data_IF_307693714987
#
_entry.id   IF_307693714987
#
_cell.length_a   1.000
_cell.length_b   1.000
_cell.length_c   1.000
_cell.angle_alpha   90.00
_cell.angle_beta   90.00
_cell.angle_gamma   90.00
#
_symmetry.space_group_name_H-M   'P 1'
#
loop_
_entity.id
_entity.type
_entity.pdbx_description
1 polymer ?
#
# COMPACT_ATOMS: atom_id res chain seq x y z
N UNK A 1 -29.01 13.14 15.15
CA UNK A 1 -28.87 13.37 13.69
C UNK A 1 -27.58 13.95 13.26
N UNK A 2 -26.67 14.69 14.01
CA UNK A 2 -25.01 14.80 13.83
C UNK A 2 -24.42 13.85 14.16
N UNK A 3 -23.76 13.35 13.15
CA UNK A 3 -22.73 11.86 13.32
C UNK A 3 -21.70 11.97 12.53
N UNK A 4 -22.30 11.56 11.44
CA UNK A 4 -21.00 11.10 10.04
C UNK A 4 -20.83 12.55 9.48
N UNK A 5 -22.05 12.89 8.73
CA UNK A 5 -22.38 13.52 7.97
C UNK A 5 -21.40 14.82 8.14
N UNK A 6 -21.59 15.64 9.78
CA UNK A 6 -20.87 16.75 9.78
C UNK A 6 -19.27 16.84 9.75
N UNK A 7 -19.01 15.21 10.15
CA UNK A 7 -17.56 14.84 10.03
C UNK A 7 -16.68 14.44 8.43
N UNK A 8 -17.29 13.90 8.02
CA UNK A 8 -17.51 13.60 6.49
C UNK A 8 -17.70 15.65 5.64
N UNK A 9 -18.28 16.09 5.64
CA UNK A 9 -18.19 17.29 5.50
C UNK A 9 -16.64 18.09 6.15
N UNK A 10 -16.78 18.36 6.95
CA UNK A 10 -15.32 18.54 7.52
C UNK A 10 -14.01 18.34 7.41
N UNK A 11 -14.21 16.84 6.66
CA UNK A 11 -12.85 16.29 6.63
C UNK A 11 -13.03 16.68 4.78
N UNK A 12 -13.81 16.50 3.89
CA UNK A 12 -13.59 17.43 3.00
C UNK A 12 -12.97 18.68 2.61
N UNK A 13 -14.00 19.53 3.64
CA UNK A 13 -13.13 21.20 3.39
C UNK A 13 -11.71 21.12 3.95
N UNK A 14 -11.57 20.03 4.92
CA UNK A 14 -10.16 19.81 5.15
C UNK A 14 -8.51 19.22 3.91
N UNK A 15 -9.53 18.64 3.43
CA UNK A 15 -8.70 17.84 2.12
C UNK A 15 -8.42 18.84 1.18
N UNK A 16 -9.58 19.13 0.52
CA UNK A 16 -9.48 20.73 -0.21
C UNK A 16 -8.19 22.05 0.32
N UNK A 17 -8.47 22.01 1.65
CA UNK A 17 -7.65 23.22 1.89
C UNK A 17 -5.48 22.34 1.90
N UNK A 18 -6.08 21.45 2.07
CA UNK A 18 -3.94 20.09 2.23
C UNK A 18 -4.03 20.42 0.82
N UNK A 19 -4.79 19.74 -0.04
CA UNK A 19 -4.91 19.30 -1.82
C UNK A 19 -4.51 18.13 -1.20
N UNK A 20 -5.51 17.52 -2.58
CA UNK A 20 -5.10 16.36 -2.97
C UNK A 20 -3.50 15.46 -3.26
N UNK A 21 -2.39 16.10 -3.20
CA UNK A 21 -1.29 15.99 -3.98
C UNK A 21 -0.43 15.39 -2.37
N UNK A 22 -0.79 16.32 -1.52
CA UNK A 22 -0.09 16.45 -0.29
C UNK A 22 -0.91 15.29 0.80
N UNK A 23 -2.33 14.89 1.00
CA UNK A 23 -2.69 13.84 1.49
C UNK A 23 -2.32 12.28 1.07
N UNK A 24 -2.04 11.65 -0.11
CA UNK A 24 -1.00 10.70 -0.48
C UNK A 24 0.39 10.55 0.14
N UNK A 25 0.99 11.70 0.39
CA UNK A 25 2.59 11.93 0.48
C UNK A 25 1.86 12.10 2.12
N UNK A 26 1.75 12.31 2.85
CA UNK A 26 1.48 12.41 4.48
C UNK A 26 0.72 10.78 4.50
N UNK A 27 -0.38 10.17 4.25
CA UNK A 27 -0.29 9.02 4.20
C UNK A 27 0.90 8.17 4.22
N UNK A 28 1.88 8.06 2.63
CA UNK A 28 2.67 7.47 2.84
C UNK A 28 4.15 7.50 3.76
N UNK A 29 3.97 8.72 4.62
CA UNK A 29 4.98 8.93 5.02
C UNK A 29 4.80 8.61 6.68
N UNK A 30 3.29 8.89 7.12
CA UNK A 30 2.91 8.68 8.15
C UNK A 30 2.67 6.65 8.20
N UNK A 31 2.19 6.17 6.97
CA UNK A 31 2.23 4.85 6.92
C UNK A 31 3.64 3.66 7.33
N UNK A 32 4.45 4.56 7.17
CA UNK A 32 5.56 4.38 7.66
C UNK A 32 6.50 4.15 8.83
N UNK A 33 6.23 5.45 9.30
CA UNK A 33 6.03 5.61 11.15
C UNK A 33 5.35 4.24 11.72
N UNK A 34 4.19 4.40 11.08
CA UNK A 34 3.01 3.50 11.79
C UNK A 34 3.33 1.97 11.19
N UNK A 35 3.98 1.82 10.36
CA UNK A 35 4.80 -0.03 10.29
C UNK A 35 5.89 0.06 11.35
N UNK A 36 6.93 1.16 11.38
CA UNK A 36 7.94 0.80 12.35
C UNK A 36 7.35 1.09 14.17
N UNK A 37 6.71 1.68 14.23
CA UNK A 37 6.04 1.50 15.67
C UNK A 37 5.28 0.32 15.62
N UNK A 38 4.54 0.08 14.37
CA UNK A 38 3.50 -1.63 15.05
C UNK A 38 4.38 -2.43 15.08
N UNK A 39 5.82 -2.62 14.59
CA UNK A 39 6.85 -3.79 14.66
C UNK A 39 7.45 -3.95 16.23
N UNK A 40 7.71 -2.62 16.46
CA UNK A 40 8.33 -2.18 17.69
C UNK A 40 7.40 -2.50 19.05
N UNK A 41 6.29 -2.00 18.66
CA UNK A 41 5.00 -2.99 19.91
C UNK A 41 4.78 -3.91 19.66
N UNK A 42 4.81 -4.68 18.34
CA UNK A 42 4.81 -6.03 18.38
C UNK A 42 5.78 -6.87 19.07
N UNK A 43 7.06 -6.44 18.89
CA UNK A 43 7.98 -6.96 19.66
C UNK A 43 7.75 -7.13 21.03
N UNK A 44 7.00 -5.69 21.92
CA UNK A 44 7.11 -5.82 23.00
C UNK A 44 5.72 -6.77 23.43
N UNK A 45 4.66 -6.73 22.62
CA UNK A 45 3.33 -7.24 23.04
C UNK A 45 3.80 -9.02 22.93
N UNK A 46 5.02 -9.43 21.89
CA UNK A 46 5.63 -11.10 21.83
C UNK A 46 5.94 -11.64 22.65
N UNK A 47 6.33 -10.78 23.50
CA UNK A 47 6.92 -11.40 25.16
C UNK A 47 5.42 -11.90 25.75
N UNK A 48 4.32 -12.06 25.19
CA UNK A 48 2.92 -12.92 25.75
C UNK A 48 2.59 -13.49 24.47
N UNK A 49 2.03 -14.96 24.56
CA UNK A 49 2.16 -16.24 23.35
C UNK A 49 1.20 -15.52 22.63
N UNK A 50 1.75 -15.87 21.45
CA UNK A 50 1.13 -15.54 20.07
C UNK A 50 -0.52 -15.78 19.52
N UNK A 51 -1.13 -15.17 19.56
CA UNK A 51 -2.08 -15.28 18.33
C UNK A 51 -1.83 -14.75 16.84
N UNK A 52 -1.94 -15.53 15.67
CA UNK A 52 -1.90 -16.14 14.71
C UNK A 52 -1.08 -14.78 13.71
N UNK A 53 -1.04 -15.46 12.78
CA UNK A 53 -1.34 -15.25 11.36
C UNK A 53 -1.94 -14.06 11.08
N UNK A 54 -0.97 -13.22 10.25
CA UNK A 54 -1.11 -12.39 9.15
C UNK A 54 -0.08 -12.05 8.14
N UNK A 55 -0.26 -12.59 7.00
CA UNK A 55 0.37 -12.50 5.45
C UNK A 55 1.29 -11.77 5.59
N UNK A 56 2.75 -12.32 5.02
CA UNK A 56 3.74 -11.99 4.89
C UNK A 56 3.63 -11.14 3.36
N UNK A 57 4.35 -9.86 2.99
CA UNK A 57 3.98 -9.55 2.00
C UNK A 57 4.99 -10.32 0.51
N UNK A 58 4.35 -11.08 -0.49
CA UNK A 58 4.77 -11.85 -1.29
C UNK A 58 5.17 -10.80 -2.32
N UNK A 59 6.50 -10.36 -2.08
CA UNK A 59 7.43 -10.21 -3.09
C UNK A 59 7.92 -10.53 -4.53
N UNK A 60 6.98 -10.61 -5.27
CA UNK A 60 7.12 -11.08 -6.34
C UNK A 60 8.31 -10.38 -7.02
N UNK A 61 9.73 -10.91 -7.21
CA UNK A 61 10.61 -10.78 -7.69
C UNK A 61 10.53 -11.09 -8.91
N UNK A 62 10.27 -9.94 -9.65
CA UNK A 62 10.49 -9.72 -11.13
C UNK A 62 11.87 -9.60 -11.69
N UNK A 63 12.66 -10.76 -12.03
CA UNK A 63 13.82 -10.59 -12.93
C UNK A 63 13.62 -9.44 -13.67
N UNK A 64 15.38 -8.33 -13.79
CA UNK A 64 15.33 -7.80 -14.77
C UNK A 64 15.48 -8.25 -16.22
N UNK A 65 14.26 -8.81 -17.21
CA UNK A 65 14.26 -9.38 -18.01
C UNK A 65 12.79 -9.97 -18.45
N UNK A 66 12.04 -9.84 -17.82
CA UNK A 66 10.33 -10.06 -18.12
C UNK A 66 10.01 -9.29 -18.71
N UNK A 67 10.34 -7.72 -19.03
CA UNK A 67 9.93 -6.61 -20.17
C UNK A 67 10.28 -6.92 -21.53
N UNK A 68 10.35 -7.81 -22.18
CA UNK A 68 10.41 -8.12 -23.47
C UNK A 68 9.67 -9.27 -23.92
N UNK A 69 8.52 -9.58 -24.34
CA UNK A 69 7.52 -10.24 -24.98
C UNK A 69 6.36 -9.77 -25.66
N UNK A 70 6.55 -8.52 -26.77
CA UNK A 70 5.41 -8.64 -27.72
C UNK A 70 6.22 -8.74 -28.90
N UNK A 71 6.36 -10.10 -29.18
CA UNK A 71 6.71 -10.80 -30.93
C UNK A 71 5.53 -11.40 -31.38
N UNK A 72 4.63 -10.35 -32.46
CA UNK A 72 4.00 -11.68 -33.11
C UNK A 72 4.81 -12.11 -33.64
N UNK A 73 4.33 -13.75 -33.89
CA UNK A 73 5.09 -14.79 -34.81
C UNK A 73 4.50 -14.82 -35.97
N UNK A 74 5.49 -13.70 -37.22
CA UNK A 74 5.17 -13.98 -38.33
C UNK A 74 6.32 -15.42 -38.84
N UNK A 75 6.47 -16.39 -38.50
CA UNK A 75 7.14 -17.58 -39.23
C UNK A 75 6.41 -18.17 -40.45
N UNK A 76 6.77 -17.55 -41.72
CA UNK A 76 6.64 -17.62 -42.67
C UNK A 76 8.16 -18.42 -43.27
N UNK A 77 7.92 -19.89 -43.23
CA UNK A 77 9.41 -20.55 -43.68
C UNK A 77 8.65 -21.30 -44.41
N UNK A 78 8.57 -21.18 -45.97
CA UNK A 78 7.77 -22.38 -46.85
C UNK A 78 8.70 -22.15 -48.06
N UNK A 79 9.36 -23.25 -49.07
CA UNK A 79 9.73 -23.76 -50.32
C UNK A 79 11.39 -23.51 -49.97
#
# INVERSE_FOLDING_TARGET
MLGLSELALLLIVVIVLIGAKKLPDLTRSAGKAARIFKSEAKAMKADSPPADGTSAPRVIKAAPGDVTHKAPGAEGNQG
#
